data_IF_014499447541
#
_entry.id   IF_014499447541
#
_cell.length_a   1.000
_cell.length_b   1.000
_cell.length_c   1.000
_cell.angle_alpha   90.00
_cell.angle_beta   90.00
_cell.angle_gamma   90.00
#
_symmetry.space_group_name_H-M   'P 1'
#
loop_
_entity.id
_entity.type
_entity.pdbx_description
1 polymer ?
#
# COMPACT_ATOMS: atom_id res chain seq x y z
N UNK A 1 -4.99 3.86 -17.36
CA UNK A 1 -4.14 4.84 -17.06
C UNK A 1 -4.39 5.01 -15.44
N UNK A 2 -3.28 4.14 -14.94
CA UNK A 2 -3.28 4.11 -13.33
C UNK A 2 -3.75 5.45 -12.99
N UNK A 3 -3.98 5.24 -11.80
CA UNK A 3 -4.64 6.52 -10.85
C UNK A 3 -3.34 7.02 -10.42
N UNK A 4 -2.30 5.90 -9.52
CA UNK A 4 -1.37 6.38 -8.50
C UNK A 4 -0.27 5.54 -9.53
N UNK A 5 0.07 4.43 -9.98
CA UNK A 5 1.25 4.29 -10.71
C UNK A 5 1.60 5.07 -11.74
N UNK A 6 3.39 5.14 -11.65
CA UNK A 6 3.35 5.90 -12.80
C UNK A 6 4.56 4.58 -13.77
N UNK A 7 3.70 4.47 -15.11
CA UNK A 7 4.76 3.75 -15.08
C UNK A 7 6.13 4.25 -16.14
N UNK A 8 6.31 5.45 -16.67
CA UNK A 8 7.38 6.20 -16.48
C UNK A 8 8.58 5.41 -15.90
N UNK A 9 7.93 6.25 -14.51
CA UNK A 9 8.73 6.32 -13.73
C UNK A 9 9.07 4.91 -12.85
N UNK A 10 8.45 3.81 -12.89
CA UNK A 10 9.03 2.35 -13.00
C UNK A 10 10.17 2.18 -13.75
N UNK A 11 9.51 2.37 -15.10
CA UNK A 11 10.79 1.61 -16.21
C UNK A 11 12.42 2.42 -16.04
N UNK A 12 12.19 3.97 -15.61
CA UNK A 12 13.61 4.75 -15.17
C UNK A 12 13.86 4.44 -13.83
N UNK A 13 13.19 3.99 -12.96
CA UNK A 13 14.35 3.81 -11.63
C UNK A 13 14.02 2.65 -10.94
N UNK A 14 13.38 1.67 -11.69
CA UNK A 14 13.27 0.34 -11.16
C UNK A 14 13.98 -0.94 -11.93
N UNK A 15 13.51 -0.58 -13.09
CA UNK A 15 13.94 -1.95 -14.21
C UNK A 15 13.16 -1.87 -15.74
N UNK A 16 13.82 -2.03 -17.34
CA UNK A 16 13.04 -1.70 -18.27
C UNK A 16 12.90 -3.11 -18.38
N UNK A 17 12.70 -3.87 -17.88
CA UNK A 17 12.44 -5.37 -17.95
C UNK A 17 10.93 -5.07 -17.22
N UNK A 18 9.96 -5.24 -18.10
CA UNK A 18 8.69 -5.18 -17.61
C UNK A 18 7.79 -6.58 -16.83
N UNK A 19 7.99 -7.47 -17.05
CA UNK A 19 7.93 -9.21 -16.45
C UNK A 19 8.17 -8.35 -14.75
N UNK A 20 9.47 -8.07 -14.47
CA UNK A 20 9.80 -8.09 -13.73
C UNK A 20 9.68 -6.94 -12.73
N UNK A 21 9.34 -5.65 -13.24
CA UNK A 21 8.54 -4.81 -12.60
C UNK A 21 6.91 -5.30 -12.07
N UNK A 22 6.09 -6.41 -13.28
CA UNK A 22 4.69 -7.02 -12.86
C UNK A 22 5.15 -7.94 -11.89
N UNK A 23 6.01 -8.65 -11.66
CA UNK A 23 6.50 -9.11 -10.31
C UNK A 23 6.23 -8.53 -9.27
N UNK A 24 7.14 -7.86 -8.73
CA UNK A 24 7.47 -6.36 -7.78
C UNK A 24 6.07 -6.49 -7.48
N UNK A 25 4.99 -5.99 -8.30
CA UNK A 25 3.58 -5.21 -8.14
C UNK A 25 2.42 -6.16 -7.91
N UNK A 26 3.12 -7.45 -8.35
CA UNK A 26 2.30 -8.40 -7.43
C UNK A 26 2.36 -8.74 -6.36
N UNK A 27 3.34 -8.82 -6.08
CA UNK A 27 4.17 -9.08 -4.55
C UNK A 27 3.11 -7.95 -3.93
N UNK A 28 3.43 -6.46 -3.98
CA UNK A 28 2.43 -5.29 -3.47
C UNK A 28 1.14 -5.85 -3.78
N UNK A 29 0.70 -6.12 -3.80
CA UNK A 29 -0.93 -6.46 -4.31
C UNK A 29 -1.13 -7.26 -3.32
N UNK A 30 -0.07 -8.51 -3.11
CA UNK A 30 -0.77 -9.40 -1.73
C UNK A 30 -0.64 -8.47 -0.45
N UNK A 31 0.26 -7.39 -0.73
CA UNK A 31 0.53 -6.80 0.85
C UNK A 31 -0.38 -6.05 1.53
N UNK A 32 -0.99 -5.21 -0.22
CA UNK A 32 -2.31 -4.52 0.25
C UNK A 32 -3.29 -5.35 0.66
N UNK A 33 -4.08 -6.48 0.12
CA UNK A 33 -4.77 -7.30 0.19
C UNK A 33 -4.78 -7.75 1.97
N UNK A 34 -3.52 -8.10 1.97
CA UNK A 34 -3.35 -8.27 3.67
C UNK A 34 -3.67 -7.36 4.73
N UNK A 35 -2.83 -6.17 4.47
CA UNK A 35 -3.42 -4.71 5.13
C UNK A 35 -4.98 -4.40 5.58
N UNK A 36 -5.76 -4.66 4.26
CA UNK A 36 -7.25 -4.24 3.41
C UNK A 36 -7.54 -4.91 4.54
N UNK A 37 -7.57 -6.01 4.70
CA UNK A 37 -7.90 -7.35 5.91
C UNK A 37 -8.09 -6.64 7.26
N UNK A 38 -6.81 -6.68 7.76
CA UNK A 38 -6.58 -6.17 8.89
C UNK A 38 -6.76 -4.56 9.44
N UNK A 39 -7.08 -3.46 8.31
CA UNK A 39 -7.26 -2.48 8.95
C UNK A 39 -9.02 -1.94 8.83
N UNK A 40 -9.70 -3.14 8.25
CA UNK A 40 -11.13 -3.27 8.57
C UNK A 40 -11.52 -4.14 10.04
N UNK A 41 -11.43 -5.05 10.26
CA UNK A 41 -10.97 -5.33 11.54
C UNK A 41 -11.97 -4.06 12.42
N UNK A 42 -12.32 -5.00 13.40
CA UNK A 42 -12.60 -4.26 15.22
C UNK A 42 -11.23 -4.37 15.76
N UNK A 43 -10.35 -3.34 16.51
CA UNK A 43 -9.31 -3.39 16.62
C UNK A 43 -8.75 -3.30 18.32
N UNK A 44 -8.61 -4.57 18.84
CA UNK A 44 -8.10 -4.41 20.46
C UNK A 44 -7.10 -3.53 20.33
N UNK A 45 -5.96 -3.63 21.77
CA UNK A 45 -4.84 -2.52 21.83
C UNK A 45 -3.68 -3.98 21.25
N UNK A 46 -3.96 -5.43 20.85
CA UNK A 46 -2.97 -6.34 20.18
C UNK A 46 -2.66 -6.30 18.80
N UNK A 47 -4.05 -5.43 18.47
CA UNK A 47 -4.41 -5.33 17.07
C UNK A 47 -3.54 -3.84 16.32
N UNK A 48 -3.43 -3.21 16.95
CA UNK A 48 -2.32 -2.07 16.75
C UNK A 48 -1.08 -2.16 16.43
N UNK A 49 -0.29 -3.32 16.76
CA UNK A 49 0.71 -3.60 16.67
C UNK A 49 1.24 -4.29 15.15
N UNK A 50 -0.05 -4.87 14.88
CA UNK A 50 -0.15 -5.46 13.53
C UNK A 50 -0.60 -4.54 12.60
N UNK A 51 -1.48 -3.37 12.71
CA UNK A 51 -1.88 -2.59 11.69
C UNK A 51 0.04 -1.79 11.52
N UNK A 52 0.46 -1.31 12.66
CA UNK A 52 1.44 -0.44 12.94
C UNK A 52 2.20 -1.29 11.31
N UNK A 53 2.78 -2.94 11.87
CA UNK A 53 3.59 -3.23 11.21
C UNK A 53 3.49 -3.17 9.80
N UNK A 54 1.88 -3.36 8.95
CA UNK A 54 1.39 -3.77 7.90
C UNK A 54 1.80 -2.60 7.40
N UNK A 55 1.28 -1.07 7.87
CA UNK A 55 1.84 0.28 7.68
C UNK A 55 3.47 0.93 7.40
N UNK A 56 4.06 0.17 7.91
CA UNK A 56 5.21 -0.28 7.68
C UNK A 56 6.14 -0.64 6.49
N UNK A 57 5.78 -1.57 6.80
CA UNK A 57 6.41 -2.51 5.52
C UNK A 57 5.59 -1.84 3.90
N UNK A 58 4.43 -2.02 4.10
CA UNK A 58 3.57 -1.30 2.79
C UNK A 58 4.04 0.25 2.41
N UNK A 59 4.80 1.33 3.52
CA UNK A 59 5.25 2.32 3.36
C UNK A 59 6.70 2.41 2.51
N UNK A 60 7.30 1.10 3.56
CA UNK A 60 8.51 1.12 2.32
C UNK A 60 8.26 0.17 0.87
N UNK A 61 7.54 -0.05 0.95
CA UNK A 61 7.13 -1.19 -0.40
C UNK A 61 6.99 -0.13 -1.50
N UNK A 62 5.61 0.53 -0.69
CA UNK A 62 5.02 2.09 -1.67
C UNK A 62 6.44 2.93 -2.08
N UNK A 63 7.23 3.27 -1.08
CA UNK A 63 8.01 3.97 -1.40
C UNK A 63 9.38 3.64 -2.89
N UNK A 64 9.85 2.08 -2.47
CA UNK A 64 10.44 1.38 -3.23
C UNK A 64 9.52 1.58 -5.40
N UNK A 65 8.59 1.68 -5.37
CA UNK A 65 7.46 1.69 -6.41
C UNK A 65 7.24 2.93 -6.95
N UNK A 66 7.56 4.30 -6.02
CA UNK A 66 7.15 5.80 -6.48
C UNK A 66 5.72 5.87 -6.36
N UNK A 67 5.09 4.73 -5.19
CA UNK A 67 3.50 5.20 -5.05
C UNK A 67 3.66 6.10 -3.72
N UNK A 68 3.83 6.97 -4.15
CA UNK A 68 4.13 8.63 -2.99
C UNK A 68 2.52 8.70 -1.96
N UNK A 69 1.12 8.59 -2.87
CA UNK A 69 -0.01 8.30 -2.05
C UNK A 69 -0.44 7.51 -1.22
N UNK A 70 0.55 6.30 -0.83
CA UNK A 70 0.52 5.03 -0.17
C UNK A 70 1.75 5.30 0.60
N UNK A 71 2.75 5.81 0.61
CA UNK A 71 3.85 6.39 1.61
C UNK A 71 3.09 7.52 2.58
N UNK A 72 2.46 8.30 2.12
CA UNK A 72 1.97 9.31 3.09
C UNK A 72 0.42 8.70 3.62
N UNK A 73 -0.26 7.53 3.34
CA UNK A 73 -1.38 7.44 4.02
C UNK A 73 -0.64 6.15 5.15
N UNK A 74 -0.07 5.24 4.75
CA UNK A 74 1.09 4.53 5.60
C UNK A 74 1.23 5.21 6.73
N UNK A 75 2.39 6.46 6.31
CA UNK A 75 2.81 7.00 7.40
C UNK A 75 1.72 7.51 8.42
N UNK A 76 0.26 7.88 7.95
CA UNK A 76 -0.60 8.98 8.74
C UNK A 76 -1.10 7.68 9.57
N UNK A 77 -1.35 6.18 9.11
CA UNK A 77 -1.96 5.32 9.71
C UNK A 77 -0.89 4.62 10.84
N UNK A 78 0.37 4.67 10.77
CA UNK A 78 1.97 4.44 11.75
C UNK A 78 1.65 6.03 12.89
N UNK A 79 1.50 6.94 12.41
CA UNK A 79 1.15 7.79 13.48
C UNK A 79 0.26 8.33 14.62
N UNK A 80 -1.27 7.57 13.71
CA UNK A 80 -2.41 7.78 14.70
C UNK A 80 -2.17 6.64 15.46
N UNK A 81 -1.78 5.44 14.82
CA UNK A 81 -1.44 4.12 15.83
C UNK A 81 -0.50 4.65 16.95
N UNK A 82 0.12 4.81 16.49
CA UNK A 82 1.26 5.82 17.83
C UNK A 82 0.89 5.97 18.63
N UNK A 83 0.31 7.36 18.65
CA UNK A 83 -0.31 8.97 19.42
C UNK A 83 -1.62 7.90 20.22
N UNK A 84 -2.27 7.11 19.77
CA UNK A 84 -3.51 6.70 19.98
C UNK A 84 -4.57 7.67 19.57
N UNK A 85 -4.48 8.32 19.05
CA UNK A 85 -5.30 9.57 18.15
C UNK A 85 -6.45 9.13 17.27
N UNK A 86 -7.64 9.43 18.11
CA UNK A 86 -8.70 9.33 17.67
C UNK A 86 -9.53 10.23 16.12
N UNK A 87 -9.65 10.19 15.35
CA UNK A 87 -10.70 9.06 15.09
C UNK A 87 -9.40 8.08 14.53
N UNK A 88 -9.12 6.75 15.12
CA UNK A 88 -8.65 5.54 14.55
C UNK A 88 -8.78 5.12 13.56
N UNK A 89 -10.10 4.88 13.43
CA UNK A 89 -10.88 3.80 12.38
C UNK A 89 -11.06 4.89 11.20
N UNK A 90 -11.40 6.13 11.06
CA UNK A 90 -11.48 6.83 10.03
C UNK A 90 -9.72 6.79 9.46
N UNK A 91 -8.29 6.63 9.72
CA UNK A 91 -7.54 6.81 9.11
C UNK A 91 -7.20 5.31 8.50
N UNK A 92 -7.74 4.40 9.06
CA UNK A 92 -7.63 3.63 8.83
C UNK A 92 -8.61 3.05 7.46
N UNK A 93 -9.80 3.31 7.64
CA UNK A 93 -10.34 3.46 5.95
C UNK A 93 -10.08 4.71 4.81
N UNK A 94 -9.57 5.38 5.15
CA UNK A 94 -8.54 5.95 4.23
C UNK A 94 -7.65 5.35 3.68
N UNK A 95 -6.52 4.77 4.94
CA UNK A 95 -6.12 3.89 4.67
C UNK A 95 -5.95 2.56 3.33
N UNK A 96 -7.19 1.83 3.75
CA UNK A 96 -7.84 1.44 2.98
C UNK A 96 -8.34 1.45 1.56
N UNK A 97 -8.82 2.60 2.09
CA UNK A 97 -9.16 2.91 0.18
C UNK A 97 -8.03 3.16 -0.55
N UNK A 98 -6.87 3.73 -0.63
CA UNK A 98 -5.89 3.82 -0.83
C UNK A 98 -5.19 3.09 -1.08
N UNK A 99 -4.92 2.05 -0.50
CA UNK A 99 -4.74 0.38 -0.74
C UNK A 99 -5.32 -0.30 -1.67
N UNK A 100 -6.44 -0.19 -1.33
CA UNK A 100 -7.39 -1.32 -2.67
C UNK A 100 -7.38 -0.31 -4.10
N UNK A 101 -7.03 0.96 -4.16
CA UNK A 101 -6.63 1.55 -5.61
C UNK A 101 -5.46 1.54 -6.03
N UNK A 102 -4.12 1.39 -5.20
CA UNK A 102 -2.95 1.18 -5.89
C UNK A 102 -2.81 -0.17 -6.20
N UNK A 103 -3.71 -1.19 -5.36
CA UNK A 103 -3.75 -2.54 -5.53
C UNK A 103 -4.56 -3.07 -7.22
N UNK A 104 -5.67 -2.09 -7.54
CA UNK A 104 -5.64 -1.95 -8.90
C UNK A 104 -5.11 -1.87 -9.47
N UNK A 105 -4.51 -0.68 -9.33
CA UNK A 105 -3.14 -0.40 -10.71
C UNK A 105 -2.41 -1.19 -10.84
N UNK A 106 -1.61 -2.27 -9.55
CA UNK A 106 -1.16 -3.37 -9.85
C UNK A 106 -1.23 -4.36 -10.34
N UNK A 107 -2.81 -4.62 -10.35
CA UNK A 107 -3.39 -5.73 -11.25
C UNK A 107 -3.35 -5.27 -12.22
N UNK A 108 -3.91 -4.26 -12.67
CA UNK A 108 -4.22 -4.04 -14.20
C UNK A 108 -2.72 -3.88 -14.99
N UNK A 109 -1.56 -3.39 -13.96
CA UNK A 109 -0.11 -3.64 -14.89
C UNK A 109 0.15 -5.32 -14.92
N UNK A 110 -0.05 -6.22 -13.88
CA UNK A 110 0.01 -7.49 -13.97
C UNK A 110 -0.52 -8.06 -15.08
N UNK A 111 -1.59 -7.77 -15.44
CA UNK A 111 -2.84 -8.27 -16.61
C UNK A 111 -2.01 -8.01 -17.76
N UNK A 112 -1.41 -6.41 -17.91
CA UNK A 112 -0.74 -6.40 -19.33
C UNK A 112 0.36 -6.60 -20.02
N UNK A 113 1.31 -7.14 -18.52
CA UNK A 113 3.19 -7.44 -18.97
C UNK A 113 3.80 -8.99 -18.64
N UNK A 114 2.42 -9.64 -18.14
CA UNK A 114 2.77 -11.64 -18.10
C UNK A 114 1.69 -12.03 -18.48
#
# INVERSE_FOLDING_TARGET
MYKHLDDCWLSQNLSTDRGFIAELLGLFAVQCEEAIGVFREPHGSSDLSRVRELAHKLKGSGGALGLAVVVERMSAVEEAVRGGVEPLGRVLDEGAIVLREAMRDAEEYVEKNV
#
